data_IF_036132107848
#
_entry.id   IF_036132107848
#
_cell.length_a   1.000
_cell.length_b   1.000
_cell.length_c   1.000
_cell.angle_alpha   90.00
_cell.angle_beta   90.00
_cell.angle_gamma   90.00
#
_symmetry.space_group_name_H-M   'P 1'
#
loop_
_entity.id
_entity.type
_entity.pdbx_description
1 polymer ?
#
# COMPACT_ATOMS: atom_id res chain seq x y z
N UNK A 1 9.03 -39.79 -18.75
CA UNK A 1 7.44 -38.86 -18.08
C UNK A 1 7.37 -39.09 -16.70
N UNK A 2 8.53 -37.77 -16.39
CA UNK A 2 8.41 -37.97 -15.07
C UNK A 2 7.60 -36.21 -14.64
N UNK A 3 6.53 -36.55 -13.86
CA UNK A 3 5.93 -35.94 -12.89
C UNK A 3 6.22 -35.12 -12.06
N UNK A 4 7.01 -34.02 -11.82
CA UNK A 4 7.21 -32.84 -10.68
C UNK A 4 5.90 -32.86 -10.02
N UNK A 5 5.69 -33.33 -8.93
CA UNK A 5 4.85 -32.95 -7.59
C UNK A 5 5.45 -31.73 -6.95
N UNK A 6 4.84 -30.62 -7.55
CA UNK A 6 5.38 -29.21 -6.81
C UNK A 6 4.65 -29.44 -5.16
N UNK A 7 5.23 -29.37 -4.12
CA UNK A 7 4.58 -29.28 -2.84
C UNK A 7 4.72 -27.55 -2.10
N UNK A 8 3.64 -27.10 -2.65
CA UNK A 8 3.47 -26.14 -2.04
C UNK A 8 3.33 -26.19 -0.81
N UNK A 9 4.35 -25.56 0.24
CA UNK A 9 3.83 -25.85 1.67
C UNK A 9 3.36 -24.44 2.01
N UNK A 10 2.69 -23.74 1.87
CA UNK A 10 2.02 -22.42 2.39
C UNK A 10 1.95 -22.80 3.91
N UNK A 11 3.46 -22.00 4.38
CA UNK A 11 4.23 -21.55 5.41
C UNK A 11 3.44 -20.42 6.07
N UNK A 12 2.71 -20.64 7.38
CA UNK A 12 2.13 -19.60 7.83
C UNK A 12 3.33 -18.54 8.35
N UNK A 13 2.69 -17.32 8.39
CA UNK A 13 3.74 -16.07 7.91
C UNK A 13 4.34 -16.09 9.61
N UNK A 14 5.71 -16.73 9.31
CA UNK A 14 6.73 -16.29 10.05
C UNK A 14 6.66 -14.99 10.82
N UNK A 15 7.25 -14.53 11.91
CA UNK A 15 6.65 -13.69 12.83
C UNK A 15 7.79 -12.79 12.03
N UNK A 16 7.67 -11.57 11.37
CA UNK A 16 8.80 -10.73 10.88
C UNK A 16 9.92 -10.59 11.94
N UNK A 17 10.99 -10.83 11.50
CA UNK A 17 12.29 -10.55 11.82
C UNK A 17 12.13 -9.53 13.07
N UNK A 18 12.17 -9.01 13.69
CA UNK A 18 12.50 -8.08 15.09
C UNK A 18 13.80 -7.16 14.19
N UNK A 19 13.08 -6.21 13.76
CA UNK A 19 14.19 -5.30 13.14
C UNK A 19 15.13 -4.74 14.48
N UNK A 20 16.39 -4.55 14.17
CA UNK A 20 16.86 -3.96 16.34
C UNK A 20 16.09 -2.44 16.28
N UNK A 21 15.94 -1.93 15.24
CA UNK A 21 14.97 -0.16 15.21
C UNK A 21 13.60 -0.14 15.04
N UNK A 22 12.89 0.69 15.39
CA UNK A 22 11.67 1.43 15.26
C UNK A 22 11.11 1.53 13.81
N UNK A 23 12.03 2.03 12.93
CA UNK A 23 11.87 1.46 11.62
C UNK A 23 12.00 0.47 10.98
N UNK A 24 11.00 -0.47 10.30
CA UNK A 24 11.51 -1.45 9.61
C UNK A 24 11.20 -1.59 8.29
N UNK A 25 10.86 -0.50 7.74
CA UNK A 25 11.00 -0.61 6.12
C UNK A 25 10.53 0.66 5.32
N UNK A 26 11.42 1.30 4.59
CA UNK A 26 11.09 2.47 3.57
C UNK A 26 10.53 1.99 2.33
N UNK A 27 9.63 2.58 1.99
CA UNK A 27 9.05 2.32 0.62
C UNK A 27 9.01 3.88 -0.27
N UNK A 28 9.79 3.87 -1.66
CA UNK A 28 9.07 5.25 -2.37
C UNK A 28 8.92 4.78 -3.90
N UNK A 29 8.08 5.15 -4.65
CA UNK A 29 7.32 4.86 -5.71
C UNK A 29 7.17 6.13 -6.46
N UNK A 30 6.53 6.02 -7.64
CA UNK A 30 5.69 6.77 -8.37
C UNK A 30 4.09 5.40 -8.85
N UNK A 31 3.27 6.16 -8.96
CA UNK A 31 1.63 5.76 -9.01
C UNK A 31 1.12 6.46 -9.92
N UNK A 32 0.15 6.19 -11.49
CA UNK A 32 -0.73 6.62 -11.92
C UNK A 32 -1.94 6.92 -10.86
N UNK A 33 -2.17 8.29 -11.29
CA UNK A 33 -2.95 8.88 -9.98
C UNK A 33 -4.61 8.49 -10.83
N UNK A 34 -5.75 8.41 -10.17
CA UNK A 34 -7.19 8.04 -10.15
C UNK A 34 -7.33 7.40 -11.31
N UNK A 35 -6.71 5.97 -11.52
CA UNK A 35 -7.10 4.78 -12.59
C UNK A 35 -8.51 4.86 -12.72
N UNK A 36 -9.48 5.15 -12.27
CA UNK A 36 -10.55 4.86 -12.34
C UNK A 36 -11.21 3.53 -11.81
N UNK A 37 -10.67 2.92 -11.28
CA UNK A 37 -11.32 1.45 -10.84
C UNK A 37 -12.03 1.99 -9.30
N UNK A 38 -13.57 1.32 -9.67
CA UNK A 38 -14.24 2.02 -8.05
C UNK A 38 -14.89 3.04 -8.45
N UNK A 39 -14.38 3.59 -9.95
CA UNK A 39 -15.39 5.33 -10.51
C UNK A 39 -14.77 5.53 -11.54
N UNK A 40 -15.11 6.83 -12.01
CA UNK A 40 -14.03 7.93 -12.61
C UNK A 40 -12.94 8.29 -13.33
N UNK A 41 -12.10 8.11 -13.87
CA UNK A 41 -11.21 8.41 -13.75
C UNK A 41 -11.37 10.21 -14.06
N UNK A 42 -10.61 11.40 -13.61
CA UNK A 42 -11.41 12.18 -13.62
C UNK A 42 -9.64 13.54 -13.12
N UNK A 43 -9.12 12.97 -12.44
CA UNK A 43 -7.78 13.74 -11.76
C UNK A 43 -6.50 13.38 -12.52
N UNK A 44 -5.96 14.09 -13.75
CA UNK A 44 -4.83 13.77 -13.86
C UNK A 44 -3.60 13.75 -13.31
N UNK A 45 -2.03 12.97 -13.87
CA UNK A 45 -1.18 13.37 -13.17
C UNK A 45 -0.10 11.83 -12.32
N UNK A 46 0.82 11.79 -11.95
CA UNK A 46 1.49 10.70 -11.52
C UNK A 46 1.67 11.36 -9.91
N UNK A 47 1.63 10.34 -8.86
CA UNK A 47 1.76 10.91 -7.50
C UNK A 47 3.48 9.89 -7.18
N UNK A 48 4.14 11.06 -6.82
CA UNK A 48 5.13 10.63 -5.73
C UNK A 48 4.93 9.71 -4.32
N UNK A 49 4.78 8.76 -4.44
CA UNK A 49 4.71 8.08 -3.37
C UNK A 49 5.98 7.83 -2.15
N UNK A 50 5.48 8.23 -0.71
CA UNK A 50 6.73 7.89 0.32
C UNK A 50 5.77 7.35 1.72
N UNK A 51 6.32 6.02 2.24
CA UNK A 51 5.65 5.51 2.73
C UNK A 51 7.17 4.49 4.38
N UNK A 52 6.70 5.04 5.39
CA UNK A 52 7.49 4.49 6.59
C UNK A 52 6.96 3.11 7.20
N UNK A 53 6.81 2.03 7.19
CA UNK A 53 6.71 1.13 7.97
C UNK A 53 7.55 0.20 9.18
N UNK A 54 6.69 0.88 10.12
CA UNK A 54 7.03 0.29 11.38
C UNK A 54 7.34 -0.83 12.19
N UNK A 55 8.29 -1.15 12.79
CA UNK A 55 8.25 -2.57 13.20
C UNK A 55 6.61 -2.85 14.12
N UNK A 56 6.44 -4.06 14.21
CA UNK A 56 5.49 -4.10 15.20
C UNK A 56 5.66 -4.29 16.54
N UNK A 57 4.19 -3.56 16.83
CA UNK A 57 4.94 -3.35 18.78
C UNK A 57 4.03 -5.10 18.99
N UNK A 58 4.24 -5.47 20.51
CA UNK A 58 4.27 -6.55 21.06
C UNK A 58 2.66 -6.20 21.15
N UNK A 59 2.13 -5.53 21.42
CA UNK A 59 0.71 -5.30 22.16
C UNK A 59 -0.49 -5.64 20.76
N UNK A 60 0.11 -5.50 19.14
CA UNK A 60 -0.62 -5.63 17.91
C UNK A 60 -0.68 -7.25 17.66
N UNK A 61 0.17 -8.17 18.55
CA UNK A 61 0.18 -9.71 18.31
C UNK A 61 -1.12 -10.03 18.49
N UNK A 62 -1.84 -10.02 18.90
CA UNK A 62 -3.14 -10.23 19.21
C UNK A 62 -4.29 -10.17 17.70
N UNK A 63 -3.60 -9.26 16.77
CA UNK A 63 -4.33 -9.20 15.38
C UNK A 63 -3.27 -9.40 14.35
N UNK A 64 -2.50 -10.87 14.62
CA UNK A 64 -1.58 -11.00 13.55
C UNK A 64 0.04 -9.77 13.61
N UNK A 65 0.43 -9.23 14.08
CA UNK A 65 1.27 -8.19 14.54
C UNK A 65 1.25 -7.91 13.34
N UNK A 66 0.47 -6.54 12.72
CA UNK A 66 0.64 -5.83 11.31
C UNK A 66 1.68 -4.88 12.09
N UNK A 67 2.57 -4.46 11.17
CA UNK A 67 3.43 -2.87 11.02
C UNK A 67 2.68 -1.72 10.81
N UNK A 68 2.61 -0.80 11.93
CA UNK A 68 2.49 0.37 11.72
C UNK A 68 2.69 1.35 10.38
N UNK A 69 2.35 1.63 9.93
CA UNK A 69 3.20 2.80 8.54
C UNK A 69 2.09 4.34 8.58
N UNK A 70 3.35 5.07 8.15
CA UNK A 70 2.76 6.28 7.70
C UNK A 70 3.04 6.58 6.21
N UNK A 71 2.88 7.19 5.25
CA UNK A 71 3.18 7.86 4.04
C UNK A 71 2.13 8.84 3.44
N UNK A 72 2.61 9.65 2.01
CA UNK A 72 2.10 10.32 1.20
C UNK A 72 2.01 9.80 -0.21
N UNK A 73 0.82 10.39 -0.67
CA UNK A 73 0.99 10.76 -2.20
C UNK A 73 0.71 11.82 -2.55
N UNK A 74 2.12 12.59 -3.03
CA UNK A 74 1.83 14.06 -3.64
C UNK A 74 1.48 13.91 -5.51
N UNK A 75 0.58 14.37 -5.77
CA UNK A 75 0.28 14.49 -6.96
C UNK A 75 0.79 15.66 -7.57
N UNK A 76 1.72 15.30 -8.89
CA UNK A 76 2.77 15.85 -10.10
C UNK A 76 2.46 17.40 -10.55
N UNK A 77 0.75 16.97 -10.72
CA UNK A 77 -0.16 18.22 -11.77
C UNK A 77 -1.17 18.96 -10.54
N UNK A 78 -0.53 18.48 -9.22
CA UNK A 78 -1.47 19.80 -8.12
C UNK A 78 -2.59 18.89 -8.16
N UNK A 79 -3.30 18.03 -8.29
CA UNK A 79 -4.68 17.69 -7.94
C UNK A 79 -4.57 16.89 -6.36
N UNK A 80 -5.38 16.15 -6.37
CA UNK A 80 -5.65 15.49 -4.97
C UNK A 80 -4.07 14.97 -4.38
N UNK A 81 -3.35 15.44 -3.09
CA UNK A 81 -2.40 14.88 -2.73
C UNK A 81 -3.32 14.17 -1.28
N UNK A 82 -3.00 13.00 -0.58
CA UNK A 82 -3.02 12.88 0.85
C UNK A 82 -1.73 12.13 1.69
N UNK A 83 -2.20 12.80 3.04
CA UNK A 83 -0.91 12.21 3.87
C UNK A 83 -1.64 11.03 4.61
N UNK A 84 -1.43 9.52 4.59
CA UNK A 84 -1.92 8.56 5.20
C UNK A 84 -1.22 7.73 6.44
N UNK A 85 -1.87 7.25 6.90
CA UNK A 85 -1.29 6.23 8.20
C UNK A 85 -2.64 4.88 8.48
N UNK A 86 -1.87 3.77 9.07
CA UNK A 86 -2.99 2.70 9.14
C UNK A 86 -1.79 1.51 9.84
N UNK A 87 -2.61 0.28 9.57
CA UNK A 87 -1.48 -1.14 9.72
C UNK A 87 -1.67 -1.59 8.43
N UNK A 88 -0.19 -2.28 8.32
CA UNK A 88 0.04 -3.25 7.11
C UNK A 88 0.08 -4.77 7.55
N UNK A 89 -0.17 -5.63 7.17
CA UNK A 89 0.06 -6.91 7.04
C UNK A 89 0.69 -7.91 5.85
N UNK A 90 1.38 -8.98 6.50
CA UNK A 90 1.90 -9.77 5.55
C UNK A 90 1.27 -10.77 5.51
N UNK A 91 0.14 -10.74 4.18
CA UNK A 91 -1.04 -11.87 3.82
C UNK A 91 -0.29 -12.90 3.13
N UNK A 92 0.91 -13.17 2.63
CA UNK A 92 1.54 -14.12 2.14
C UNK A 92 3.21 -13.98 1.97
N UNK A 93 3.77 -15.13 2.07
CA UNK A 93 5.32 -14.80 1.75
C UNK A 93 5.96 -16.33 1.08
N UNK A 94 6.22 -16.45 0.35
CA UNK A 94 6.75 -17.52 -0.49
C UNK A 94 8.27 -17.16 -0.33
N UNK A 95 9.45 -17.99 0.11
CA UNK A 95 10.82 -17.58 0.47
C UNK A 95 11.65 -18.50 -0.71
N UNK A 96 12.52 -18.21 -0.72
CA UNK A 96 13.56 -18.89 -2.43
C UNK A 96 12.72 -19.44 -3.14
N UNK A 97 11.77 -18.67 -3.97
CA UNK A 97 11.34 -18.83 -5.40
C UNK A 97 12.30 -18.96 -6.21
N UNK A 98 12.76 -18.25 -6.71
CA UNK A 98 14.01 -18.20 -7.71
C UNK A 98 15.56 -18.38 -7.49
N UNK A 99 15.80 -17.55 -5.94
CA UNK A 99 17.66 -17.87 -5.57
C UNK A 99 17.30 -18.25 -4.33
N UNK A 100 18.55 -18.83 -3.24
CA UNK A 100 17.98 -18.79 -1.80
C UNK A 100 17.92 -17.78 -0.89
N UNK A 101 17.88 -16.32 -1.55
CA UNK A 101 17.09 -14.92 -0.55
C UNK A 101 16.38 -14.81 -0.97
N UNK A 102 15.85 -14.64 -2.02
CA UNK A 102 14.43 -14.04 -2.61
C UNK A 102 13.18 -14.34 -1.84
N UNK A 103 12.43 -13.90 -2.50
CA UNK A 103 11.37 -14.10 -1.88
C UNK A 103 10.05 -12.82 -2.42
N UNK A 104 8.40 -13.92 -2.97
CA UNK A 104 7.22 -13.42 -3.29
C UNK A 104 6.71 -12.96 -1.87
N UNK A 105 6.17 -11.69 -2.13
CA UNK A 105 5.43 -11.32 -1.01
C UNK A 105 3.94 -10.57 -1.15
N UNK A 106 2.68 -10.87 -0.70
CA UNK A 106 1.50 -10.05 -0.85
C UNK A 106 1.19 -9.21 0.80
N UNK A 107 1.39 -8.05 0.46
CA UNK A 107 0.81 -7.03 1.69
C UNK A 107 -0.56 -6.53 1.55
N UNK A 108 -1.78 -6.33 2.14
CA UNK A 108 -2.47 -5.28 2.64
C UNK A 108 -2.36 -4.46 3.99
N UNK A 109 -3.37 -3.46 3.64
CA UNK A 109 -3.16 -2.65 4.19
C UNK A 109 -4.35 -1.70 4.66
N UNK A 110 -5.42 -1.08 5.90
CA UNK A 110 -6.07 -0.64 6.06
C UNK A 110 -5.76 0.78 6.95
N UNK A 111 -6.67 2.17 6.56
CA UNK A 111 -6.33 2.94 7.54
C UNK A 111 -7.04 3.77 7.70
N UNK A 112 -6.50 5.09 7.47
CA UNK A 112 -7.11 6.04 6.98
C UNK A 112 -6.11 7.26 6.12
N UNK A 113 -6.75 8.19 5.53
CA UNK A 113 -6.22 9.32 5.05
C UNK A 113 -6.69 10.76 5.01
N UNK A 114 -5.84 11.72 5.29
CA UNK A 114 -6.39 13.33 5.13
C UNK A 114 -5.80 13.82 3.53
N UNK A 115 -6.92 14.39 2.55
CA UNK A 115 -5.93 14.92 1.51
C UNK A 115 -6.57 16.17 1.33
N UNK A 116 -6.25 16.85 0.15
CA UNK A 116 -6.44 18.40 0.00
C UNK A 116 -7.29 18.73 -0.95
N UNK A 117 -7.29 17.48 -1.49
CA UNK A 117 -8.48 17.65 -2.86
C UNK A 117 -10.03 18.54 -2.30
N UNK A 118 -10.36 18.70 -3.77
CA UNK A 118 -12.18 18.92 -2.95
C UNK A 118 -13.21 18.25 -2.44
N UNK A 119 -13.80 18.68 -1.46
CA UNK A 119 -15.04 17.62 -1.00
C UNK A 119 -16.32 17.99 -1.51
N UNK A 120 -17.00 18.95 -2.32
CA UNK A 120 -17.88 19.64 -3.16
C UNK A 120 -17.70 20.05 -3.96
N UNK A 121 -18.01 20.16 -5.53
CA UNK A 121 -17.79 21.56 -5.97
C UNK A 121 -16.64 20.99 -6.62
N UNK A 122 -15.87 22.01 -7.71
CA UNK A 122 -14.76 21.69 -8.53
C UNK A 122 -14.72 21.66 -9.52
N UNK A 123 -13.33 21.61 -10.94
CA UNK A 123 -14.15 21.29 -12.23
C UNK A 123 -14.54 19.90 -12.66
N UNK A 124 -14.61 19.85 -13.85
CA UNK A 124 -14.34 18.42 -14.30
C UNK A 124 -14.09 17.46 -14.07
N UNK A 125 -12.70 17.96 -14.08
CA UNK A 125 -11.38 16.93 -13.56
C UNK A 125 -10.73 17.18 -12.39
N UNK A 126 -11.74 17.30 -11.30
CA UNK A 126 -12.04 17.40 -10.04
C UNK A 126 -12.51 16.53 -9.12
N UNK A 127 -12.33 14.84 -8.55
CA UNK A 127 -12.86 14.36 -7.42
C UNK A 127 -13.56 15.17 -6.61
N UNK A 128 -14.87 14.60 -6.03
CA UNK A 128 -15.41 15.10 -4.58
C UNK A 128 -15.73 14.18 -3.59
N UNK A 129 -14.64 14.72 -3.21
CA UNK A 129 -14.40 13.00 -1.43
C UNK A 129 -14.80 13.52 -0.97
N UNK A 130 -16.33 14.19 -0.51
CA UNK A 130 -16.99 14.91 0.51
C UNK A 130 -16.76 14.61 2.06
N UNK A 131 -15.27 13.75 2.31
CA UNK A 131 -14.92 14.76 3.96
C UNK A 131 -13.70 14.50 3.56
N UNK A 132 -12.77 15.42 4.84
CA UNK A 132 -11.56 15.27 4.51
C UNK A 132 -10.35 14.29 5.01
N UNK A 133 -11.33 13.06 6.15
CA UNK A 133 -10.63 12.42 6.20
C UNK A 133 -11.38 10.95 5.66
N UNK A 134 -10.82 10.19 5.22
CA UNK A 134 -11.28 9.02 4.04
C UNK A 134 -10.86 7.43 4.87
N UNK A 135 -11.63 6.56 4.60
CA UNK A 135 -10.85 5.43 4.83
C UNK A 135 -9.47 4.79 3.59
N UNK A 136 -8.87 4.61 4.10
CA UNK A 136 -7.60 3.91 2.80
C UNK A 136 -7.49 2.46 3.33
N UNK A 137 -7.69 1.73 2.07
CA UNK A 137 -7.19 0.20 2.07
C UNK A 137 -6.24 -0.02 0.71
N UNK A 138 -5.19 -0.26 0.84
CA UNK A 138 -4.17 -0.87 -0.54
C UNK A 138 -3.67 -2.23 -0.31
N UNK A 139 -2.77 -2.90 -1.34
CA UNK A 139 -2.72 -3.95 -1.80
C UNK A 139 -0.84 -3.43 -2.35
N UNK A 140 -0.03 -4.61 -2.29
CA UNK A 140 1.18 -4.16 -2.48
C UNK A 140 1.67 -6.17 -2.87
N UNK A 141 1.59 -6.27 -3.81
CA UNK A 141 2.42 -7.45 -5.08
C UNK A 141 3.90 -6.99 -4.96
N UNK A 142 4.63 -7.68 -4.05
CA UNK A 142 6.24 -7.68 -4.81
C UNK A 142 7.25 -8.95 -4.10
N UNK A 143 8.34 -8.35 -5.08
CA UNK A 143 9.50 -9.44 -5.13
C UNK A 143 10.96 -8.77 -4.62
N UNK A 144 11.03 -9.34 -3.38
CA UNK A 144 12.48 -9.23 -3.09
C UNK A 144 13.51 -10.41 -3.66
N UNK A 145 14.00 -8.99 -4.08
CA UNK A 145 15.37 -9.88 -5.16
C UNK A 145 16.43 -10.10 -4.21
N UNK A 146 16.88 -9.40 -3.07
CA UNK A 146 17.93 -9.71 -2.21
C UNK A 146 17.47 -9.16 -1.08
N UNK A 147 18.22 -9.80 -0.19
CA UNK A 147 18.04 -9.35 1.66
C UNK A 147 17.94 -7.82 1.42
N UNK A 148 16.72 -7.53 1.98
CA UNK A 148 16.42 -5.75 2.29
C UNK A 148 16.12 -5.31 1.20
N UNK A 149 15.98 -5.13 0.29
CA UNK A 149 15.54 -4.73 -0.94
C UNK A 149 14.14 -5.41 -1.69
N UNK A 150 13.36 -4.70 -2.10
CA UNK A 150 12.22 -5.44 -2.88
C UNK A 150 11.84 -4.38 -4.06
N UNK A 151 11.25 -4.50 -5.12
CA UNK A 151 10.35 -3.89 -5.92
C UNK A 151 8.43 -4.40 -6.10
N UNK A 152 7.74 -3.41 -5.83
CA UNK A 152 6.40 -4.13 -6.23
C UNK A 152 5.68 -3.28 -7.02
N UNK A 153 4.62 -4.01 -7.68
CA UNK A 153 3.11 -3.57 -7.72
C UNK A 153 2.23 -3.21 -7.02
N UNK A 154 1.95 -1.94 -6.66
CA UNK A 154 1.00 -1.33 -5.33
C UNK A 154 -0.12 -0.83 -6.00
N UNK A 155 -1.27 -0.90 -5.20
CA UNK A 155 -3.22 -0.17 -5.67
C UNK A 155 -3.29 0.10 -4.46
N UNK A 156 -3.39 1.41 -4.02
CA UNK A 156 -4.39 2.04 -2.98
C UNK A 156 -5.78 2.56 -3.04
N UNK A 157 -6.28 2.32 -2.51
CA UNK A 157 -8.45 3.36 -2.68
C UNK A 157 -8.36 4.12 -1.44
N UNK A 158 -8.98 5.46 -1.58
CA UNK A 158 -9.23 6.22 -0.67
C UNK A 158 -10.99 6.27 -0.84
N UNK A 159 -11.49 6.54 0.03
CA UNK A 159 -13.14 6.66 -0.03
C UNK A 159 -13.43 6.94 1.17
N UNK A 160 -14.98 7.89 1.81
CA UNK A 160 -15.27 7.82 2.72
C UNK A 160 -16.72 6.62 2.91
N UNK A 161 -16.01 6.00 2.22
CA UNK A 161 -17.26 4.85 2.41
C UNK A 161 -18.49 4.73 2.35
N UNK A 162 -19.37 5.59 1.67
CA UNK A 162 -20.58 6.17 1.68
C UNK A 162 -21.31 7.45 2.60
N UNK A 163 -20.53 7.59 3.59
CA UNK A 163 -20.76 8.44 4.52
C UNK A 163 -21.34 9.98 4.11
N UNK A 164 -21.34 10.22 3.12
CA UNK A 164 -21.34 11.88 2.91
C UNK A 164 -22.31 11.60 1.49
N UNK A 165 -22.82 12.55 1.42
CA UNK A 165 -23.77 12.63 -0.07
C UNK A 165 -22.23 12.89 -1.34
N UNK A 166 -21.21 12.75 -1.56
CA UNK A 166 -20.52 12.74 -2.76
C UNK A 166 -19.42 11.89 -2.00
N UNK A 167 -19.32 10.79 -2.87
CA UNK A 167 -17.92 10.00 -2.77
C UNK A 167 -16.97 9.13 -3.83
N UNK A 168 -16.79 10.23 -4.34
CA UNK A 168 -15.92 9.77 -5.91
C UNK A 168 -14.85 8.89 -5.79
N UNK A 169 -14.26 8.63 -4.71
CA UNK A 169 -12.76 7.91 -4.55
C UNK A 169 -11.75 7.70 -5.09
N UNK A 170 -10.72 7.93 -5.16
CA UNK A 170 -9.57 7.91 -6.15
C UNK A 170 -8.77 6.63 -5.74
N UNK A 171 -8.64 5.74 -6.83
CA UNK A 171 -7.73 4.76 -6.59
C UNK A 171 -6.62 4.71 -7.74
N UNK A 172 -5.50 4.64 -7.12
CA UNK A 172 -3.78 4.67 -7.37
C UNK A 172 -2.84 3.58 -7.81
N UNK A 173 -2.81 3.26 -8.62
CA UNK A 173 -1.78 2.24 -9.16
C UNK A 173 -0.19 2.62 -9.75
N UNK A 174 1.07 1.82 -9.01
CA UNK A 174 2.21 2.10 -9.32
C UNK A 174 3.04 1.13 -8.87
N UNK A 175 4.25 1.64 -8.89
CA UNK A 175 5.36 0.65 -8.70
C UNK A 175 6.08 1.25 -7.71
N UNK A 176 6.53 0.65 -6.75
CA UNK A 176 7.59 1.00 -5.20
C UNK A 176 8.73 0.17 -5.30
N UNK A 177 10.17 0.61 -4.92
CA UNK A 177 11.35 0.32 -4.13
C UNK A 177 11.01 0.11 -2.57
N UNK A 178 11.28 -0.75 -2.41
CA UNK A 178 11.18 -1.15 -0.44
C UNK A 178 12.83 -1.47 -0.14
N UNK A 179 12.98 -0.49 0.98
CA UNK A 179 14.27 -0.93 1.40
C UNK A 179 13.67 -1.45 3.26
N UNK A 180 14.85 -2.19 3.79
CA UNK A 180 14.37 -3.20 5.05
C UNK A 180 15.70 -2.66 6.02
N UNK A 181 15.62 -2.42 7.19
CA UNK A 181 16.33 -2.04 7.93
C UNK A 181 16.65 -3.32 8.93
#
# INVERSE_FOLDING_TARGET
MFAATAVICASAAAPARAADGIVDEVKVGVLDHDIGIGGHHKEPGADINGEVLFTSPSFLNFIWSPRPHLGTDINTDGKTSQFYFGLTWRLLNFEQVFTGSDAIFLLGSLGGAVHDGHLHGGGSDDKQLGSRALFRESIDIGYQFVPRQSVSLFVDHISDAGLTSQNQGITNLGVRYGYGF
#
